data_IF_228782775488
#
_entry.id   IF_228782775488
#
_cell.length_a   1.000
_cell.length_b   1.000
_cell.length_c   1.000
_cell.angle_alpha   90.00
_cell.angle_beta   90.00
_cell.angle_gamma   90.00
#
_symmetry.space_group_name_H-M   'P 1'
#
loop_
_entity.id
_entity.type
_entity.pdbx_description
1 polymer ?
#
# COMPACT_ATOMS: atom_id res chain seq x y z
N UNK A 1 -9.84 63.16 33.95
CA UNK A 1 -8.53 62.45 34.77
C UNK A 1 -8.38 61.27 33.86
N UNK A 2 -6.96 60.85 33.12
CA UNK A 2 -6.41 60.09 32.57
C UNK A 2 -7.43 58.95 31.45
N UNK A 3 -6.58 58.78 30.25
CA UNK A 3 -5.58 58.33 29.62
C UNK A 3 -5.62 58.06 28.40
N UNK A 4 -5.96 59.14 27.03
CA UNK A 4 -3.73 58.81 26.49
C UNK A 4 -3.78 57.13 25.62
N UNK A 5 -3.62 57.71 24.59
CA UNK A 5 -2.75 56.70 23.46
C UNK A 5 -3.16 55.14 23.15
N UNK A 6 -3.32 54.48 22.07
CA UNK A 6 -2.07 54.46 20.86
C UNK A 6 -3.05 54.48 19.61
N UNK A 7 -3.40 54.67 18.85
CA UNK A 7 -2.17 54.25 16.98
C UNK A 7 -2.45 53.30 16.93
N UNK A 8 -3.37 52.92 15.40
CA UNK A 8 -3.12 51.64 14.44
C UNK A 8 -2.12 52.12 13.26
N UNK A 9 -0.71 51.56 13.83
CA UNK A 9 0.36 51.73 12.51
C UNK A 9 -0.51 50.40 11.62
N UNK A 10 -0.44 50.76 10.51
CA UNK A 10 -0.36 50.64 8.91
C UNK A 10 1.04 50.19 8.74
N UNK A 11 0.54 48.85 8.60
CA UNK A 11 2.05 47.90 8.37
C UNK A 11 1.96 47.77 7.10
N UNK A 12 2.64 48.21 5.89
CA UNK A 12 2.91 48.28 4.34
C UNK A 12 3.65 47.28 4.27
N UNK A 13 3.20 45.88 3.80
CA UNK A 13 4.00 45.15 2.94
C UNK A 13 4.67 45.03 2.05
N UNK A 14 5.92 45.50 2.38
CA UNK A 14 7.35 45.49 1.18
C UNK A 14 7.34 44.48 0.61
N UNK A 15 6.67 43.63 -0.09
CA UNK A 15 7.29 41.94 -1.26
C UNK A 15 8.43 42.57 -2.17
N UNK A 16 9.23 42.30 -1.93
CA UNK A 16 10.51 42.20 -2.31
C UNK A 16 10.68 40.78 -2.71
N UNK A 17 9.97 40.52 -4.17
CA UNK A 17 10.04 39.27 -4.32
C UNK A 17 11.50 39.18 -5.37
N UNK A 18 12.80 38.49 -4.66
CA UNK A 18 13.94 37.76 -6.41
C UNK A 18 13.23 36.88 -6.75
N UNK A 19 12.72 36.84 -7.15
CA UNK A 19 11.92 35.48 -8.39
C UNK A 19 13.40 35.71 -9.45
N UNK A 20 14.79 34.72 -8.93
CA UNK A 20 15.41 33.73 -10.25
C UNK A 20 14.09 32.77 -10.71
N UNK A 21 13.69 33.11 -11.66
CA UNK A 21 13.03 31.53 -12.54
C UNK A 21 14.11 30.97 -12.70
N UNK A 22 14.65 29.60 -11.56
CA UNK A 22 14.87 28.61 -12.11
C UNK A 22 13.72 28.17 -12.48
N UNK A 23 13.73 27.95 -14.21
CA UNK A 23 13.05 26.61 -14.76
C UNK A 23 12.83 25.38 -13.98
N UNK A 24 11.90 25.02 -13.12
CA UNK A 24 11.79 23.41 -12.98
C UNK A 24 11.89 22.99 -14.47
N UNK A 25 12.93 22.46 -14.37
CA UNK A 25 13.19 21.04 -15.75
C UNK A 25 11.53 20.33 -15.31
N UNK A 26 10.94 20.42 -16.30
CA UNK A 26 9.62 19.56 -16.86
C UNK A 26 9.96 18.04 -16.65
N UNK A 27 9.64 17.22 -15.71
CA UNK A 27 9.75 15.72 -16.05
C UNK A 27 8.95 15.00 -17.28
N UNK A 28 10.21 14.54 -17.63
CA UNK A 28 10.21 13.61 -18.76
C UNK A 28 9.41 12.01 -18.93
N UNK A 29 8.16 12.33 -19.56
CA UNK A 29 7.41 11.45 -19.51
C UNK A 29 7.47 9.86 -20.23
N UNK A 30 7.09 8.65 -19.40
CA UNK A 30 7.62 7.61 -20.05
C UNK A 30 7.33 7.62 -21.04
N UNK A 31 8.09 6.92 -22.05
CA UNK A 31 7.64 6.67 -23.70
C UNK A 31 7.30 5.47 -23.34
N UNK A 32 6.57 4.31 -22.54
CA UNK A 32 5.96 3.43 -22.96
C UNK A 32 4.71 3.20 -21.77
N UNK A 33 3.62 2.48 -21.43
CA UNK A 33 3.15 1.83 -20.42
C UNK A 33 2.50 0.52 -20.45
N UNK A 34 2.99 -0.33 -19.48
CA UNK A 34 1.83 -1.55 -19.78
C UNK A 34 0.34 -1.53 -19.01
N UNK A 35 0.68 -0.49 -18.17
CA UNK A 35 -0.65 -0.42 -17.61
C UNK A 35 -1.39 1.14 -16.82
N UNK A 36 -0.78 1.92 -17.93
CA UNK A 36 -0.76 3.39 -17.88
C UNK A 36 -1.91 3.78 -16.77
N UNK A 37 -3.69 3.29 -16.44
CA UNK A 37 -4.80 3.92 -15.88
C UNK A 37 -3.54 3.28 -13.88
N UNK A 38 -3.46 1.94 -14.00
CA UNK A 38 -2.74 1.38 -12.45
C UNK A 38 -1.50 2.45 -12.00
N UNK A 39 -0.78 3.20 -13.16
CA UNK A 39 0.32 3.68 -12.97
C UNK A 39 -0.23 5.26 -12.09
N UNK A 40 -1.16 5.57 -13.07
CA UNK A 40 -1.59 6.93 -12.82
C UNK A 40 -2.18 6.95 -11.28
N UNK A 41 -3.20 5.86 -11.23
CA UNK A 41 -3.57 6.08 -9.97
C UNK A 41 -2.62 5.58 -9.25
N UNK A 42 -1.98 4.72 -8.36
CA UNK A 42 -1.36 4.97 -7.43
C UNK A 42 -0.56 6.17 -7.70
N UNK A 43 0.27 6.73 -8.81
CA UNK A 43 0.85 7.52 -8.95
C UNK A 43 -0.01 9.01 -8.08
N UNK A 44 -0.74 9.09 -8.74
CA UNK A 44 -1.61 10.33 -8.14
C UNK A 44 -1.89 10.00 -6.39
N UNK A 45 -1.94 8.80 -6.07
CA UNK A 45 -2.13 8.93 -4.42
C UNK A 45 -1.01 8.44 -3.94
N UNK A 46 0.27 8.53 -4.09
CA UNK A 46 1.63 8.61 -3.45
C UNK A 46 1.77 10.07 -3.42
N UNK A 47 1.39 11.31 -4.85
CA UNK A 47 1.73 12.42 -4.72
C UNK A 47 1.26 13.17 -3.54
N UNK A 48 -0.28 12.44 -2.76
CA UNK A 48 -1.12 13.33 -1.88
C UNK A 48 -0.52 12.43 -0.39
N UNK A 49 -0.04 11.56 -0.47
CA UNK A 49 0.40 10.97 0.83
C UNK A 49 1.69 11.84 1.66
N UNK A 50 1.77 11.41 2.62
CA UNK A 50 2.91 12.17 3.54
C UNK A 50 4.66 11.62 3.53
N UNK A 51 5.26 12.21 3.44
CA UNK A 51 6.97 11.70 3.37
C UNK A 51 7.43 12.75 3.78
N UNK A 52 8.47 12.77 4.89
CA UNK A 52 8.90 13.67 6.02
C UNK A 52 10.84 13.03 6.03
N UNK A 53 11.56 13.80 6.50
CA UNK A 53 13.01 13.91 6.74
C UNK A 53 13.75 12.59 7.54
N UNK A 54 12.19 11.52 7.95
CA UNK A 54 12.30 10.86 9.41
C UNK A 54 12.32 8.84 8.21
N UNK A 55 11.66 9.55 7.01
CA UNK A 55 11.26 8.09 6.25
C UNK A 55 12.21 7.52 5.36
N UNK A 56 12.29 6.00 5.54
CA UNK A 56 12.65 5.12 4.93
C UNK A 56 12.16 4.93 3.30
N UNK A 57 12.41 5.19 2.30
CA UNK A 57 11.54 5.08 0.96
C UNK A 57 11.68 3.75 0.15
N UNK A 58 11.35 3.30 -0.27
CA UNK A 58 11.63 2.19 -1.41
C UNK A 58 10.72 2.55 -2.58
N UNK A 59 11.41 2.41 -3.83
CA UNK A 59 10.41 3.39 -4.82
C UNK A 59 11.18 2.42 -6.29
N UNK A 60 10.00 1.96 -6.69
CA UNK A 60 10.46 0.85 -7.60
C UNK A 60 9.29 0.38 -8.14
N UNK A 61 9.46 -1.21 -8.77
CA UNK A 61 8.94 -1.98 -9.71
C UNK A 61 7.57 -2.79 -8.86
N UNK A 62 7.16 -3.95 -9.60
CA UNK A 62 6.64 -4.85 -9.11
C UNK A 62 6.82 -5.10 -7.48
N UNK A 63 8.37 -5.87 -7.34
CA UNK A 63 8.31 -6.48 -5.75
C UNK A 63 8.11 -5.06 -5.10
N UNK A 64 8.61 -3.64 -5.63
CA UNK A 64 7.93 -2.70 -4.53
C UNK A 64 6.90 -2.86 -4.00
N UNK A 65 6.14 -2.35 -5.30
CA UNK A 65 4.30 -2.30 -4.81
C UNK A 65 3.47 -3.08 -4.57
N UNK A 66 3.99 -4.92 -4.11
CA UNK A 66 3.33 -5.92 -3.51
C UNK A 66 4.00 -5.93 -2.30
N UNK A 67 5.34 -5.59 -1.75
CA UNK A 67 5.80 -5.78 -0.50
C UNK A 67 5.33 -4.74 0.57
N UNK A 68 4.99 -5.60 1.90
CA UNK A 68 4.53 -5.08 3.09
C UNK A 68 5.40 -4.12 3.95
N UNK A 69 6.00 -3.31 3.26
CA UNK A 69 7.81 -2.73 4.08
C UNK A 69 7.55 -1.90 5.26
N UNK A 70 6.22 -1.41 5.59
CA UNK A 70 6.26 -1.12 6.95
C UNK A 70 6.08 -2.58 7.92
N UNK A 71 5.39 -3.47 7.63
CA UNK A 71 5.34 -4.62 8.66
C UNK A 71 6.45 -5.73 8.33
N UNK A 72 6.92 -5.81 6.98
CA UNK A 72 8.59 -6.26 7.09
C UNK A 72 9.68 -5.61 8.24
N UNK A 73 9.12 -4.65 8.21
CA UNK A 73 10.31 -3.51 9.37
C UNK A 73 9.99 -3.16 10.72
N UNK A 74 8.99 -3.67 10.82
CA UNK A 74 7.78 -3.28 12.33
C UNK A 74 7.81 -1.80 12.49
N UNK A 75 8.08 -1.09 11.65
CA UNK A 75 8.45 0.78 11.19
C UNK A 75 7.21 1.16 10.28
N UNK A 76 6.12 2.04 10.43
CA UNK A 76 5.35 3.29 9.71
C UNK A 76 6.78 4.49 9.21
N UNK A 77 8.15 4.28 9.44
CA UNK A 77 8.79 4.87 8.99
C UNK A 77 9.38 4.37 7.37
N UNK A 78 9.45 3.01 7.31
CA UNK A 78 9.39 1.99 5.77
C UNK A 78 8.20 2.65 5.15
N UNK A 79 8.21 3.19 4.05
CA UNK A 79 6.89 3.27 3.58
C UNK A 79 7.12 2.71 1.96
N UNK A 80 6.56 2.36 1.70
CA UNK A 80 6.37 1.46 -0.15
C UNK A 80 6.14 2.83 -1.14
N UNK A 81 6.83 3.09 -2.79
CA UNK A 81 6.77 3.67 -3.12
C UNK A 81 6.64 3.13 -4.67
N UNK A 82 6.01 1.87 -4.87
CA UNK A 82 6.17 0.63 -5.94
C UNK A 82 5.42 0.88 -6.38
N UNK A 83 5.10 0.68 -7.76
CA UNK A 83 3.89 1.01 -8.86
C UNK A 83 4.62 -0.43 -9.84
N UNK A 84 3.73 -1.74 -9.98
CA UNK A 84 3.72 -3.05 -10.74
C UNK A 84 4.23 -2.30 -12.01
N UNK A 85 5.38 -2.66 -12.95
CA UNK A 85 5.48 -2.62 -14.17
C UNK A 85 6.23 -1.39 -14.61
N UNK A 86 6.75 -0.68 -13.31
CA UNK A 86 6.87 0.83 -13.39
C UNK A 86 9.16 0.08 -13.98
N UNK A 87 9.52 0.44 -15.34
CA UNK A 87 11.15 0.82 -15.62
C UNK A 87 11.37 1.85 -15.02
N UNK A 88 12.84 2.32 -15.32
CA UNK A 88 13.48 3.40 -15.24
C UNK A 88 13.25 4.67 -15.61
N UNK A 89 12.09 4.65 -16.99
CA UNK A 89 11.74 5.51 -17.07
C UNK A 89 10.42 6.34 -16.23
N UNK A 90 9.95 5.64 -16.08
CA UNK A 90 8.60 5.45 -14.82
C UNK A 90 9.23 6.61 -13.65
N UNK A 91 10.57 5.55 -13.07
CA UNK A 91 11.28 6.02 -11.53
C UNK A 91 11.42 7.37 -11.78
N UNK A 92 12.53 7.84 -13.14
CA UNK A 92 12.66 9.16 -13.50
C UNK A 92 11.88 10.45 -13.07
N UNK A 93 10.81 9.94 -14.04
CA UNK A 93 9.11 11.03 -14.05
C UNK A 93 8.69 10.99 -13.04
N UNK A 94 8.28 10.33 -11.62
CA UNK A 94 7.94 10.72 -10.86
C UNK A 94 8.92 10.45 -9.26
N UNK A 95 10.32 10.65 -9.56
CA UNK A 95 10.99 10.67 -8.44
C UNK A 95 11.28 12.12 -7.74
N UNK A 96 11.25 13.15 -8.28
CA UNK A 96 11.09 14.41 -8.17
C UNK A 96 9.89 14.89 -7.35
N UNK A 97 8.75 13.88 -7.47
CA UNK A 97 7.86 14.42 -6.31
C UNK A 97 8.27 13.78 -4.82
N UNK A 98 8.73 12.50 -4.70
CA UNK A 98 9.45 11.85 -3.14
C UNK A 98 10.36 13.03 -2.71
N UNK A 99 10.95 12.60 -3.62
CA UNK A 99 12.36 13.77 -3.09
C UNK A 99 11.92 15.51 -2.64
N UNK A 100 11.10 15.92 -3.09
CA UNK A 100 10.37 16.91 -2.70
C UNK A 100 10.55 17.02 -0.64
N UNK A 101 10.50 15.88 -0.31
CA UNK A 101 9.95 15.65 0.97
C UNK A 101 11.15 15.17 1.98
N UNK A 102 12.50 15.41 1.17
CA UNK A 102 14.15 14.93 1.33
C UNK A 102 13.55 13.53 2.12
N UNK A 103 13.29 12.72 2.36
CA UNK A 103 13.47 11.19 2.59
C UNK A 103 15.21 11.22 3.38
N UNK A 104 15.05 10.92 4.71
CA UNK A 104 16.19 10.24 5.13
C UNK A 104 17.26 9.04 4.02
N UNK A 105 16.67 8.09 3.68
CA UNK A 105 17.07 6.97 2.52
C UNK A 105 15.94 6.71 2.04
N UNK A 106 16.83 6.33 0.56
CA UNK A 106 16.17 6.23 -0.46
C UNK A 106 16.47 4.91 -1.16
N UNK A 107 16.05 3.93 -1.56
CA UNK A 107 15.83 2.53 -2.21
C UNK A 107 15.76 2.25 -3.74
N UNK A 108 16.19 2.21 -4.60
CA UNK A 108 15.41 2.15 -5.75
C UNK A 108 15.77 1.06 -6.43
N UNK A 109 14.68 0.58 -7.23
CA UNK A 109 14.55 -1.09 -7.78
C UNK A 109 14.16 -0.78 -9.03
N UNK A 110 14.84 -0.62 -10.73
CA UNK A 110 14.10 -0.64 -11.54
C UNK A 110 14.91 -1.47 -12.52
N UNK A 111 14.83 -1.31 -13.82
CA UNK A 111 15.35 -2.19 -14.62
C UNK A 111 15.01 -3.80 -15.49
N UNK A 112 14.40 -4.79 -14.52
CA UNK A 112 13.07 -5.30 -15.20
C UNK A 112 12.79 -5.52 -16.40
N UNK A 113 11.51 -4.38 -16.15
CA UNK A 113 11.10 -4.05 -16.99
C UNK A 113 11.09 -3.15 -18.37
N UNK A 114 12.29 -2.62 -18.23
CA UNK A 114 12.81 -1.84 -19.29
C UNK A 114 13.93 -3.43 -20.02
N UNK A 115 14.49 -4.17 -19.42
CA UNK A 115 14.86 -5.39 -20.67
C UNK A 115 13.57 -6.16 -21.27
N UNK A 116 12.74 -6.15 -20.47
CA UNK A 116 11.74 -7.00 -21.18
C UNK A 116 11.13 -5.96 -22.38
N UNK A 117 10.85 -4.60 -22.15
CA UNK A 117 10.44 -3.45 -23.07
C UNK A 117 11.35 -3.81 -24.42
N UNK A 118 12.84 -4.14 -23.96
CA UNK A 118 13.54 -4.25 -25.17
C UNK A 118 14.80 -2.92 -24.90
N UNK A 119 15.12 -2.29 -24.35
CA UNK A 119 16.19 -1.11 -23.71
C UNK A 119 17.30 -1.86 -23.21
N UNK A 120 18.31 -1.27 -24.00
CA UNK A 120 19.61 -1.65 -23.80
C UNK A 120 20.38 -1.20 -22.31
N UNK A 121 21.44 -2.10 -21.49
CA UNK A 121 22.13 -1.65 -20.27
C UNK A 121 22.39 -0.28 -20.49
N UNK A 122 22.93 0.37 -21.39
CA UNK A 122 23.61 1.62 -21.61
C UNK A 122 22.52 2.81 -21.36
N UNK A 123 21.53 2.72 -22.03
CA UNK A 123 19.92 3.49 -21.20
C UNK A 123 19.72 3.39 -20.01
N UNK A 124 19.44 2.25 -20.11
CA UNK A 124 19.13 2.33 -18.56
C UNK A 124 19.71 2.82 -17.65
N UNK A 125 21.12 2.61 -17.49
CA UNK A 125 22.31 3.08 -16.69
C UNK A 125 21.92 4.77 -16.54
N UNK A 126 22.20 4.92 -17.80
CA UNK A 126 22.18 6.66 -18.16
C UNK A 126 20.83 7.25 -17.51
N UNK A 127 19.57 6.46 -17.26
CA UNK A 127 18.28 6.95 -16.37
C UNK A 127 18.63 6.69 -15.20
N UNK A 128 19.59 5.77 -14.60
CA UNK A 128 19.72 5.45 -13.39
C UNK A 128 20.66 6.72 -12.98
N UNK A 129 21.38 7.06 -13.68
CA UNK A 129 21.80 8.28 -13.36
C UNK A 129 21.76 9.33 -12.81
N UNK A 130 20.55 9.61 -13.85
CA UNK A 130 19.34 11.15 -13.56
C UNK A 130 18.79 10.80 -13.03
N UNK A 131 18.24 9.94 -12.63
CA UNK A 131 17.63 9.57 -11.10
C UNK A 131 18.51 10.10 -10.26
N UNK A 132 19.23 9.83 -9.85
CA UNK A 132 20.37 9.55 -8.94
C UNK A 132 20.95 11.60 -8.93
N UNK A 133 20.82 11.99 -10.01
CA UNK A 133 21.05 13.56 -10.14
C UNK A 133 19.90 13.90 -9.45
N UNK A 134 18.99 13.76 -10.14
CA UNK A 134 17.59 14.30 -9.40
C UNK A 134 17.53 14.31 -7.98
N UNK A 135 17.61 13.19 -7.52
CA UNK A 135 17.90 13.22 -5.91
C UNK A 135 18.79 13.97 -5.04
N UNK A 136 20.19 13.59 -5.93
CA UNK A 136 21.14 14.12 -5.02
C UNK A 136 20.46 16.19 -5.15
N UNK A 137 20.41 16.19 -6.23
CA UNK A 137 19.84 17.66 -6.56
C UNK A 137 18.66 18.81 -5.39
N UNK A 138 17.78 17.47 -5.26
CA UNK A 138 16.31 17.73 -4.69
C UNK A 138 16.37 17.53 -3.03
N UNK A 139 17.71 16.87 -3.06
CA UNK A 139 17.57 16.18 -1.61
C UNK A 139 18.90 15.39 -1.26
N UNK A 140 19.82 16.59 -1.20
CA UNK A 140 21.36 16.20 -0.94
C UNK A 140 21.34 15.50 0.19
N UNK A 141 20.92 15.38 1.47
CA UNK A 141 21.38 14.49 2.43
C UNK A 141 20.46 13.09 2.44
N UNK A 142 19.74 12.55 1.26
CA UNK A 142 19.41 11.81 1.46
C UNK A 142 20.36 10.49 1.07
N UNK A 143 20.23 9.38 2.07
CA UNK A 143 20.96 8.49 1.22
C UNK A 143 20.41 7.38 0.03
N UNK A 144 21.29 7.46 -0.62
CA UNK A 144 20.50 6.37 -2.20
C UNK A 144 21.43 4.74 -1.95
N UNK A 145 20.48 4.06 -1.99
CA UNK A 145 20.78 2.75 -2.42
C UNK A 145 20.12 2.44 -3.84
N UNK A 146 20.73 1.59 -4.64
CA UNK A 146 20.58 1.15 -5.73
C UNK A 146 19.97 -0.30 -5.45
N UNK A 147 18.76 -0.94 -5.51
CA UNK A 147 19.10 -2.22 -5.55
C UNK A 147 18.91 -3.11 -7.07
N UNK A 148 19.78 -3.98 -6.98
CA UNK A 148 19.90 -4.96 -8.02
C UNK A 148 19.07 -5.43 -9.23
N UNK A 149 18.98 -5.31 -10.40
CA UNK A 149 17.36 -5.96 -10.73
C UNK A 149 17.91 -7.28 -10.71
N UNK A 150 16.96 -8.12 -10.27
CA UNK A 150 16.20 -9.59 -10.22
C UNK A 150 15.62 -9.95 -11.61
N UNK A 151 15.95 -10.79 -12.06
CA UNK A 151 15.43 -11.07 -13.30
C UNK A 151 13.85 -11.54 -12.76
N UNK A 152 12.99 -11.56 -14.27
CA UNK A 152 11.45 -12.20 -14.12
C UNK A 152 11.59 -13.24 -14.57
N UNK A 153 10.32 -14.24 -14.55
CA UNK A 153 10.38 -15.77 -14.87
C UNK A 153 9.98 -15.56 -16.38
N UNK A 154 9.34 -14.24 -17.02
CA UNK A 154 9.05 -14.55 -18.31
C UNK A 154 10.33 -14.31 -19.51
N UNK A 155 11.28 -13.39 -18.66
CA UNK A 155 12.37 -13.47 -19.36
C UNK A 155 13.15 -14.41 -20.31
N UNK A 156 13.52 -14.03 -21.41
CA UNK A 156 14.35 -15.30 -22.55
C UNK A 156 15.75 -15.55 -21.57
N UNK A 157 16.88 -16.32 -22.01
CA UNK A 157 18.25 -16.30 -21.56
C UNK A 157 18.86 -15.43 -21.88
N UNK A 158 18.59 -14.83 -23.17
CA UNK A 158 19.63 -13.54 -23.57
C UNK A 158 19.12 -12.64 -22.48
N UNK A 159 17.62 -12.27 -21.96
CA UNK A 159 17.28 -11.32 -21.20
C UNK A 159 17.68 -11.45 -19.96
N UNK A 160 18.02 -12.33 -19.53
CA UNK A 160 18.34 -12.87 -18.10
C UNK A 160 19.77 -12.71 -17.90
N UNK A 161 20.84 -13.06 -19.19
CA UNK A 161 22.13 -12.78 -19.02
C UNK A 161 22.39 -10.93 -19.66
N UNK A 162 21.16 -10.14 -19.71
CA UNK A 162 21.45 -9.07 -20.48
C UNK A 162 21.26 -8.24 -18.55
N UNK A 163 20.72 -9.13 -17.66
CA UNK A 163 20.81 -8.61 -16.69
C UNK A 163 21.31 -8.57 -15.46
N UNK A 164 22.30 -9.71 -15.56
CA UNK A 164 23.28 -9.92 -15.38
C UNK A 164 24.34 -8.64 -15.52
N UNK A 165 24.53 -8.60 -16.43
CA UNK A 165 25.57 -7.45 -17.24
C UNK A 165 25.00 -6.10 -16.76
N UNK A 166 23.73 -6.03 -16.47
CA UNK A 166 23.11 -4.29 -15.93
C UNK A 166 23.85 -4.65 -14.91
N UNK A 167 23.31 -5.63 -14.16
CA UNK A 167 23.66 -5.50 -12.54
C UNK A 167 25.64 -5.22 -12.49
N UNK A 168 26.36 -6.04 -12.97
CA UNK A 168 27.51 -5.43 -13.13
C UNK A 168 27.64 -4.19 -13.44
N UNK A 169 27.36 -3.27 -14.62
CA UNK A 169 27.28 -1.48 -14.59
C UNK A 169 26.96 -1.31 -13.55
N UNK A 170 25.77 -1.37 -12.66
CA UNK A 170 25.17 -0.75 -11.33
C UNK A 170 26.24 -1.03 -10.55
N UNK A 171 26.77 -2.09 -10.26
CA UNK A 171 27.86 -2.16 -9.34
C UNK A 171 29.39 -1.51 -9.34
N UNK A 172 29.96 -1.55 -10.62
CA UNK A 172 30.86 -0.58 -11.36
C UNK A 172 30.38 1.09 -11.03
N UNK A 173 29.27 0.97 -11.62
CA UNK A 173 29.25 2.69 -11.42
C UNK A 173 28.86 3.39 -10.00
N UNK A 174 28.86 2.72 -9.21
CA UNK A 174 27.64 2.86 -8.21
C UNK A 174 28.88 3.77 -7.68
N UNK A 175 29.85 4.23 -7.53
CA UNK A 175 30.70 5.55 -6.47
C UNK A 175 30.82 6.62 -7.47
N UNK A 176 30.76 6.47 -8.80
CA UNK A 176 30.58 7.31 -9.53
C UNK A 176 29.41 8.12 -9.71
N UNK A 177 28.23 7.26 -10.17
CA UNK A 177 27.19 7.93 -10.15
C UNK A 177 26.64 8.26 -8.53
N UNK A 178 27.04 7.55 -7.66
CA UNK A 178 27.27 8.62 -5.92
C UNK A 178 25.89 7.12 -5.26
N UNK A 179 25.67 6.41 -5.70
CA UNK A 179 24.48 5.51 -4.27
C UNK A 179 25.75 4.50 -3.87
N UNK A 180 24.79 3.59 -3.22
CA UNK A 180 25.34 1.95 -2.41
C UNK A 180 24.71 1.18 -3.25
N UNK A 181 25.26 0.35 -4.02
CA UNK A 181 24.73 -0.66 -4.70
C UNK A 181 24.40 -2.04 -4.16
N UNK A 182 23.01 -2.74 -3.97
CA UNK A 182 22.33 -3.74 -3.20
C UNK A 182 22.65 -5.61 -3.97
N UNK A 183 22.97 -6.40 -4.27
CA UNK A 183 23.23 -7.25 -5.18
C UNK A 183 22.23 -8.01 -4.58
N UNK A 184 20.98 -7.88 -4.80
CA UNK A 184 19.25 -8.30 -4.87
C UNK A 184 18.89 -9.66 -5.52
N UNK A 185 20.41 -9.64 -6.79
CA UNK A 185 20.36 -10.67 -7.42
C UNK A 185 20.72 -12.01 -6.78
N UNK A 186 22.47 -12.27 -6.16
CA UNK A 186 22.83 -12.70 -5.10
C UNK A 186 21.50 -13.79 -3.95
N UNK A 187 20.37 -12.87 -3.96
CA UNK A 187 19.57 -13.42 -2.86
C UNK A 187 18.27 -14.21 -3.66
N UNK A 188 17.90 -13.86 -4.66
CA UNK A 188 16.72 -14.14 -5.17
C UNK A 188 16.67 -14.97 -6.15
N UNK A 189 18.18 -15.03 -6.76
CA UNK A 189 18.04 -16.28 -8.29
C UNK A 189 18.74 -17.30 -7.74
N UNK A 190 18.56 -18.37 -8.67
CA UNK A 190 19.27 -19.98 -8.79
C UNK A 190 20.24 -20.03 -9.36
N UNK A 191 20.88 -21.19 -9.48
CA UNK A 191 22.20 -21.05 -10.06
C UNK A 191 22.06 -20.98 -11.23
N UNK A 192 21.24 -20.91 -12.52
CA UNK A 192 21.28 -20.08 -13.84
C UNK A 192 20.97 -18.46 -13.89
N UNK A 193 20.79 -17.91 -12.48
CA UNK A 193 20.76 -16.79 -12.68
C UNK A 193 19.43 -16.01 -12.85
N UNK A 194 18.48 -16.99 -13.17
CA UNK A 194 16.75 -16.94 -13.17
C UNK A 194 16.48 -16.61 -11.77
N UNK A 195 14.99 -16.33 -11.60
CA UNK A 195 14.18 -16.00 -10.40
C UNK A 195 14.56 -17.25 -9.62
N UNK A 196 14.75 -17.78 -8.44
CA UNK A 196 14.25 -18.97 -7.69
C UNK A 196 12.93 -19.06 -7.67
N UNK A 197 12.47 -20.08 -7.56
CA UNK A 197 11.37 -20.47 -8.02
C UNK A 197 10.61 -20.98 -6.21
N UNK A 198 11.61 -20.70 -5.62
CA UNK A 198 11.24 -20.75 -4.07
C UNK A 198 10.92 -19.45 -2.95
N UNK A 199 11.44 -18.36 -3.92
CA UNK A 199 10.77 -16.73 -3.74
C UNK A 199 10.20 -16.44 -4.48
N UNK A 200 9.58 -17.10 -5.92
CA UNK A 200 8.87 -16.63 -6.65
C UNK A 200 7.14 -16.85 -6.58
N UNK A 201 6.34 -16.61 -6.95
CA UNK A 201 5.19 -16.86 -6.78
C UNK A 201 4.57 -17.16 -8.52
N UNK A 202 5.13 -16.70 -9.34
CA UNK A 202 4.42 -16.81 -10.82
C UNK A 202 5.57 -16.25 -11.52
N UNK A 203 6.91 -16.04 -11.07
CA UNK A 203 7.89 -16.19 -12.13
C UNK A 203 7.50 -14.13 -12.02
N UNK A 204 6.61 -13.93 -11.69
CA UNK A 204 6.71 -11.91 -11.66
C UNK A 204 6.55 -11.68 -10.63
N UNK A 205 6.13 -12.25 -9.67
CA UNK A 205 6.21 -11.19 -7.79
C UNK A 205 7.16 -12.48 -6.96
N UNK A 206 7.12 -11.63 -5.97
CA UNK A 206 7.73 -12.78 -5.15
C UNK A 206 6.85 -13.10 -4.56
N UNK A 207 7.27 -14.24 -3.24
CA UNK A 207 5.85 -14.77 -2.59
C UNK A 207 6.34 -14.68 -1.34
N UNK A 208 5.68 -15.09 -0.35
CA UNK A 208 5.99 -14.49 1.17
C UNK A 208 7.16 -14.48 1.80
N UNK A 209 8.01 -15.87 1.29
CA UNK A 209 9.76 -16.20 1.39
C UNK A 209 10.21 -15.25 1.08
N UNK A 210 10.08 -15.17 -0.45
CA UNK A 210 11.02 -14.23 -1.23
C UNK A 210 10.91 -12.47 -0.68
N UNK A 211 9.91 -11.90 -0.52
CA UNK A 211 9.46 -10.73 0.56
C UNK A 211 10.44 -10.95 1.99
N UNK A 212 10.11 -12.41 2.45
CA UNK A 212 11.43 -12.44 3.74
C UNK A 212 12.90 -12.23 3.69
N UNK A 213 13.39 -13.05 2.61
CA UNK A 213 14.28 -13.11 2.08
C UNK A 213 15.19 -11.01 1.51
N UNK A 214 13.90 -10.57 0.61
CA UNK A 214 14.29 -9.64 0.02
C UNK A 214 14.75 -8.32 1.39
N UNK A 215 13.46 -8.33 1.97
CA UNK A 215 13.72 -7.53 3.66
C UNK A 215 15.01 -8.10 4.75
N UNK A 216 15.10 -9.01 4.70
CA UNK A 216 16.54 -9.91 5.55
C UNK A 216 17.92 -8.90 4.50
N UNK A 217 18.03 -8.99 3.38
CA UNK A 217 18.85 -8.73 2.44
C UNK A 217 19.08 -7.30 2.60
N UNK A 218 18.54 -6.15 2.68
CA UNK A 218 18.35 -4.63 3.02
C UNK A 218 18.22 -4.22 4.31
N UNK A 219 18.03 -4.87 5.15
CA UNK A 219 18.24 -4.71 6.70
C UNK A 219 18.79 -3.96 7.36
N UNK A 220 19.92 -3.86 6.93
CA UNK A 220 21.47 -3.18 7.43
C UNK A 220 21.12 -2.29 6.84
N UNK A 221 20.90 -1.76 5.63
CA UNK A 221 21.27 -0.46 4.83
C UNK A 221 19.74 0.11 5.31
N UNK A 222 18.88 -0.70 5.65
CA UNK A 222 17.90 0.31 6.40
C UNK A 222 18.27 0.78 7.85
N UNK A 223 18.81 -0.13 8.54
CA UNK A 223 19.17 0.39 9.91
C UNK A 223 18.24 -0.03 11.13
N UNK A 224 16.70 -1.16 10.74
CA UNK A 224 16.01 -1.89 10.97
C UNK A 224 15.98 -3.49 11.13
N UNK A 225 15.92 -4.58 11.96
CA UNK A 225 15.95 -5.78 11.68
C UNK A 225 14.23 -5.82 11.03
N UNK A 226 15.01 -6.89 10.23
CA UNK A 226 13.67 -7.19 9.33
C UNK A 226 12.77 -8.49 10.13
N UNK A 227 11.65 -8.07 10.28
CA UNK A 227 10.41 -9.17 10.95
C UNK A 227 10.75 -10.33 10.15
N UNK A 228 10.32 -11.20 10.72
CA UNK A 228 10.14 -13.07 9.91
C UNK A 228 9.81 -13.60 11.10
N UNK A 229 8.41 -14.55 10.51
CA UNK A 229 8.17 -15.84 11.23
C UNK A 229 7.11 -16.21 9.76
N UNK A 230 7.77 -17.67 9.29
CA UNK A 230 7.09 -18.77 8.95
C UNK A 230 5.59 -19.28 9.74
N UNK A 231 4.22 -18.36 9.38
CA UNK A 231 3.48 -18.97 9.91
C UNK A 231 3.32 -20.87 9.32
N UNK A 232 3.52 -21.67 10.40
CA UNK A 232 3.46 -23.44 10.59
C UNK A 232 1.75 -23.58 10.09
N UNK A 233 1.30 -24.35 9.00
CA UNK A 233 -0.31 -24.67 9.13
C UNK A 233 -0.14 -24.87 7.53
N UNK A 234 -1.61 -25.77 7.80
CA UNK A 234 -2.00 -25.76 6.33
C UNK A 234 -3.28 -24.68 5.93
N UNK A 235 -2.43 -24.22 4.78
CA UNK A 235 -3.47 -23.24 4.37
C UNK A 235 -4.76 -23.92 3.84
N UNK A 236 -6.17 -23.66 4.55
CA UNK A 236 -7.25 -24.48 5.11
C UNK A 236 -8.15 -24.49 3.51
N UNK A 237 -8.30 -23.27 2.57
CA UNK A 237 -8.70 -22.96 1.23
C UNK A 237 -7.59 -22.55 0.26
N UNK A 238 -7.32 -22.96 -0.54
CA UNK A 238 -6.94 -22.10 -2.13
C UNK A 238 -8.26 -21.47 -2.73
N UNK A 239 -8.07 -20.20 -3.42
CA UNK A 239 -9.39 -19.31 -4.13
C UNK A 239 -8.09 -18.95 -5.11
N UNK A 240 -8.58 -17.20 -5.84
CA UNK A 240 -7.59 -16.97 -6.75
C UNK A 240 -6.59 -16.54 -6.66
N UNK A 241 -5.77 -16.62 -7.62
CA UNK A 241 -4.20 -16.36 -7.82
C UNK A 241 -3.98 -15.39 -6.84
N UNK A 242 -4.19 -13.95 -6.86
CA UNK A 242 -3.87 -12.90 -6.11
C UNK A 242 -4.77 -13.25 -4.74
N UNK A 243 -5.34 -13.97 -4.57
CA UNK A 243 -5.58 -13.95 -2.88
C UNK A 243 -4.48 -15.06 -2.32
N UNK A 244 -4.19 -16.14 -3.17
CA UNK A 244 -3.30 -17.28 -2.65
C UNK A 244 -1.94 -16.53 -2.36
N UNK A 245 -1.64 -15.61 -3.47
CA UNK A 245 -0.23 -14.49 -3.43
C UNK A 245 0.06 -13.86 -2.10
N UNK A 246 -1.34 -13.30 -1.63
CA UNK A 246 -1.16 -12.39 -0.48
C UNK A 246 -1.47 -13.29 0.65
N UNK A 247 -2.14 -14.48 0.82
CA UNK A 247 -2.01 -14.84 2.28
C UNK A 247 -0.96 -15.04 2.49
N UNK A 248 0.02 -15.83 1.02
CA UNK A 248 1.63 -16.06 1.29
C UNK A 248 2.47 -15.22 1.91
N UNK A 249 1.90 -13.75 1.53
CA UNK A 249 2.92 -12.88 2.32
C UNK A 249 2.30 -12.75 3.94
N UNK A 250 1.08 -12.59 4.02
CA UNK A 250 0.37 -12.70 5.90
C UNK A 250 1.44 -13.74 6.65
N UNK A 251 0.98 -15.07 5.36
CA UNK A 251 1.98 -16.05 6.17
C UNK A 251 3.55 -16.31 6.81
N UNK A 252 4.22 -15.09 5.83
CA UNK A 252 5.62 -14.91 6.45
C UNK A 252 5.75 -13.52 7.25
N UNK A 253 4.68 -12.90 7.57
CA UNK A 253 4.64 -11.64 8.45
C UNK A 253 4.70 -11.93 9.77
N UNK A 254 5.50 -12.41 11.29
CA UNK A 254 5.04 -12.27 12.60
C UNK A 254 3.89 -11.79 12.73
N UNK A 255 3.30 -11.84 14.48
CA UNK A 255 2.22 -11.45 14.74
C UNK A 255 3.42 -9.71 15.33
N UNK A 256 2.64 -8.90 15.74
CA UNK A 256 3.15 -7.70 16.22
C UNK A 256 3.45 -8.37 17.79
N UNK A 257 4.68 -7.41 17.95
CA UNK A 257 5.06 -7.48 19.19
C UNK A 257 4.81 -6.59 20.79
N UNK A 258 3.87 -5.98 19.85
CA UNK A 258 3.22 -4.35 20.72
C UNK A 258 1.79 -4.83 20.32
N UNK A 259 0.93 -3.99 21.05
CA UNK A 259 -0.44 -3.86 20.65
C UNK A 259 -0.76 -3.46 19.15
N UNK A 260 -1.72 -4.18 18.53
CA UNK A 260 -1.70 -4.18 16.80
C UNK A 260 -3.93 -3.72 16.69
N UNK A 261 -3.87 -2.92 15.31
CA UNK A 261 -5.10 -2.54 15.37
C UNK A 261 -5.17 -3.23 13.69
N UNK A 262 -6.46 -4.52 13.31
CA UNK A 262 -6.22 -5.47 12.33
C UNK A 262 -7.10 -4.44 11.24
N UNK A 263 -6.71 -4.09 10.33
CA UNK A 263 -7.95 -3.13 8.98
C UNK A 263 -8.21 -4.29 8.29
N UNK A 264 -9.15 -4.70 8.29
CA UNK A 264 -9.82 -6.38 7.52
C UNK A 264 -10.55 -6.51 6.50
N UNK A 265 -10.34 -6.61 5.24
CA UNK A 265 -11.27 -6.66 4.42
C UNK A 265 -11.24 -6.95 2.97
N UNK A 266 -11.61 -6.40 2.33
CA UNK A 266 -11.53 -6.84 0.60
C UNK A 266 -10.51 -5.34 -0.20
N UNK A 267 -10.20 -5.63 -1.47
CA UNK A 267 -9.88 -4.36 -2.06
C UNK A 267 -9.70 -3.18 -1.26
N UNK A 268 -10.62 -2.35 -0.73
CA UNK A 268 -10.76 -1.21 -0.08
C UNK A 268 -9.78 -1.04 1.29
N UNK A 269 -9.41 -2.18 1.78
CA UNK A 269 -8.91 -2.34 2.62
C UNK A 269 -7.33 -2.73 2.31
N UNK A 270 -7.37 -3.27 1.03
CA UNK A 270 -5.78 -3.87 0.53
C UNK A 270 -5.24 -2.49 -0.15
N UNK A 271 -5.60 -1.56 -0.47
CA UNK A 271 -5.47 -0.40 -0.99
C UNK A 271 -5.14 0.61 -0.26
N UNK A 272 -5.79 0.62 0.64
CA UNK A 272 -5.59 1.88 1.53
C UNK A 272 -3.87 1.99 2.63
N UNK A 273 -3.24 3.06 2.60
CA UNK A 273 -1.80 3.61 3.40
C UNK A 273 -2.34 3.29 4.61
N UNK A 274 -2.64 2.51 5.72
CA UNK A 274 -3.47 2.55 6.54
C UNK A 274 -2.83 3.48 7.57
N UNK A 275 -1.21 2.71 7.38
CA UNK A 275 -0.14 3.08 8.38
C UNK A 275 0.83 5.07 8.08
N UNK A 276 0.36 4.93 6.66
CA UNK A 276 0.31 6.54 6.60
C UNK A 276 -0.79 7.82 6.82
N UNK A 277 -1.99 6.80 7.27
CA UNK A 277 -2.89 7.63 7.42
C UNK A 277 -2.73 7.35 9.31
N UNK A 278 -2.54 6.80 9.45
CA UNK A 278 -2.15 6.70 11.47
C UNK A 278 -0.79 6.42 11.24
N UNK A 279 0.26 7.15 11.62
CA UNK A 279 1.51 6.46 11.41
C UNK A 279 1.89 6.33 13.32
N UNK A 280 1.01 6.86 13.88
CA UNK A 280 1.43 6.66 15.47
C UNK A 280 0.93 5.28 16.06
N UNK A 281 0.04 4.75 15.62
CA UNK A 281 -0.35 3.46 15.31
C UNK A 281 0.15 1.97 14.68
N UNK A 282 0.23 0.77 15.71
CA UNK A 282 0.68 -0.06 15.20
C UNK A 282 -0.81 -0.73 13.76
N UNK A 283 -0.77 -0.88 12.92
CA UNK A 283 -2.22 -1.32 11.58
C UNK A 283 -1.31 -2.21 11.20
N UNK A 284 -1.97 -2.99 11.14
CA UNK A 284 -1.79 -4.39 10.06
C UNK A 284 -2.86 -4.49 9.30
N UNK A 285 -2.33 -4.12 7.93
CA UNK A 285 -3.16 -4.33 6.93
C UNK A 285 -3.31 -6.03 6.53
N UNK A 286 -4.95 -6.52 6.55
CA UNK A 286 -5.24 -7.65 6.28
C UNK A 286 -6.11 -7.56 5.70
N UNK A 287 -6.25 -6.43 4.05
CA UNK A 287 -7.07 -6.74 2.98
C UNK A 287 -6.29 -7.60 1.80
N UNK A 288 -7.71 -8.13 1.41
CA UNK A 288 -6.97 -8.59 -0.03
C UNK A 288 -8.30 -8.48 -1.28
N UNK A 289 -7.38 -7.85 -1.85
CA UNK A 289 -7.96 -7.38 -3.42
C UNK A 289 -9.17 -8.97 -4.32
N UNK A 290 -10.58 -8.90 -4.37
CA UNK A 290 -11.69 -9.30 -5.24
C UNK A 290 -11.90 -10.34 -3.55
N UNK A 291 -11.65 -10.07 -2.56
CA UNK A 291 -12.05 -10.87 -1.77
C UNK A 291 -13.25 -11.24 -0.53
N UNK A 292 -14.12 -12.22 -0.34
CA UNK A 292 -15.50 -12.00 -0.13
C UNK A 292 -15.51 -12.79 1.58
N UNK A 293 -16.65 -12.94 2.55
CA UNK A 293 -17.01 -13.29 3.51
C UNK A 293 -16.39 -14.80 3.70
N UNK A 294 -16.42 -15.58 2.95
CA UNK A 294 -16.03 -16.68 3.27
C UNK A 294 -14.77 -16.30 3.16
N UNK A 295 -14.03 -15.73 1.42
CA UNK A 295 -12.35 -15.80 1.73
C UNK A 295 -11.63 -15.39 2.83
N UNK A 296 -12.62 -14.45 3.74
CA UNK A 296 -11.95 -13.99 5.10
C UNK A 296 -12.07 -15.09 6.41
N UNK A 297 -13.02 -15.92 6.39
CA UNK A 297 -12.90 -17.00 6.88
C UNK A 297 -12.43 -17.60 7.03
N UNK A 298 -11.82 -18.10 5.50
CA UNK A 298 -10.94 -19.38 5.56
C UNK A 298 -9.36 -18.69 6.02
N UNK A 299 -8.92 -17.44 6.09
CA UNK A 299 -7.91 -17.17 6.38
C UNK A 299 -7.62 -16.74 7.97
N UNK A 300 -8.64 -16.70 8.77
CA UNK A 300 -8.47 -16.52 10.10
C UNK A 300 -7.68 -16.50 10.52
N UNK A 301 -6.81 -17.65 10.84
CA UNK A 301 -5.78 -18.32 11.22
C UNK A 301 -4.51 -17.56 10.86
N UNK A 302 -4.71 -17.28 9.38
CA UNK A 302 -3.35 -16.75 9.00
C UNK A 302 -2.90 -14.98 9.53
N UNK A 303 -4.05 -14.54 9.80
CA UNK A 303 -4.03 -13.13 10.02
C UNK A 303 -4.68 -12.80 11.47
N UNK A 304 -4.63 -13.71 12.42
CA UNK A 304 -4.76 -13.57 14.04
C UNK A 304 -3.85 -12.87 14.65
N UNK A 305 -4.10 -12.28 15.26
CA UNK A 305 -2.79 -11.60 15.99
C UNK A 305 -3.49 -11.47 17.59
N UNK A 306 -2.35 -12.44 18.25
CA UNK A 306 -2.85 -12.49 19.92
C UNK A 306 -2.82 -11.22 20.60
N UNK A 307 -2.45 -9.61 19.95
CA UNK A 307 -1.37 -8.84 20.56
C UNK A 307 -2.76 -7.82 19.73
N UNK A 308 -3.69 -8.19 18.65
CA UNK A 308 -4.28 -7.42 18.39
C UNK A 308 -5.80 -6.99 19.61
N UNK A 309 -5.53 -5.75 19.42
CA UNK A 309 -6.57 -4.93 20.55
C UNK A 309 -8.26 -4.75 19.83
N UNK A 310 -7.88 -4.29 18.53
CA UNK A 310 -8.94 -3.64 17.76
C UNK A 310 -8.78 -4.33 16.42
N UNK A 311 -10.08 -4.79 15.69
CA UNK A 311 -10.16 -5.32 14.36
C UNK A 311 -11.57 -4.42 13.87
N UNK A 312 -10.96 -4.14 12.57
CA UNK A 312 -11.61 -2.84 11.41
C UNK A 312 -12.26 -3.42 10.26
N UNK A 313 -13.86 -4.45 10.71
CA UNK A 313 -13.87 -5.16 9.40
C UNK A 313 -14.88 -4.26 8.16
N UNK A 314 -13.80 -4.61 6.86
CA UNK A 314 -15.08 -4.28 6.10
C UNK A 314 -15.01 -5.21 4.81
N UNK A 315 -16.30 -5.54 4.72
CA UNK A 315 -16.35 -6.52 3.05
C UNK A 315 -17.83 -6.60 2.95
N UNK A 316 -17.69 -7.39 2.24
CA UNK A 316 -19.45 -7.71 1.01
C UNK A 316 -19.40 -7.04 -0.29
N UNK A 317 -18.67 -6.61 -0.18
CA UNK A 317 -18.87 -5.82 -1.76
C UNK A 317 -18.73 -6.78 -3.03
N UNK A 318 -17.70 -7.48 -2.81
CA UNK A 318 -17.35 -8.83 -3.64
C UNK A 318 -18.54 -9.63 -3.72
N UNK A 319 -18.84 -10.33 -2.61
CA UNK A 319 -20.05 -10.96 -2.43
C UNK A 319 -21.17 -10.53 -3.56
N UNK A 320 -21.59 -9.61 -3.10
CA UNK A 320 -23.12 -8.98 -3.72
C UNK A 320 -22.55 -8.41 -5.40
N UNK A 321 -21.47 -8.38 -6.07
CA UNK A 321 -20.74 -8.17 -7.06
C UNK A 321 -20.91 -9.40 -7.66
N UNK A 322 -20.18 -10.22 -7.01
CA UNK A 322 -19.91 -11.87 -8.03
C UNK A 322 -21.08 -12.69 -8.24
N UNK A 323 -22.22 -12.41 -7.63
CA UNK A 323 -23.43 -13.30 -7.52
C UNK A 323 -24.75 -12.30 -7.27
N UNK A 324 -24.94 -11.20 -8.52
CA UNK A 324 -26.06 -10.33 -8.56
C UNK A 324 -27.41 -11.07 -7.84
N UNK A 325 -27.76 -12.20 -8.24
CA UNK A 325 -29.14 -12.51 -6.98
C UNK A 325 -28.82 -13.39 -5.85
N UNK A 326 -27.25 -13.39 -5.20
CA UNK A 326 -27.36 -13.81 -4.01
C UNK A 326 -28.48 -13.29 -2.45
N UNK A 327 -28.90 -13.71 -2.10
CA UNK A 327 -30.26 -13.03 -1.25
C UNK A 327 -29.29 -12.49 0.14
N UNK A 328 -30.04 -11.44 0.06
CA UNK A 328 -29.04 -10.69 1.55
C UNK A 328 -29.12 -11.41 2.67
N UNK A 329 -30.08 -12.04 2.96
CA UNK A 329 -30.41 -13.66 3.71
C UNK A 329 -29.64 -13.95 4.36
N UNK A 330 -28.41 -15.10 2.64
CA UNK A 330 -27.97 -15.82 2.94
C UNK A 330 -26.67 -14.91 3.11
N UNK A 331 -25.85 -14.00 2.88
CA UNK A 331 -24.93 -13.13 2.65
C UNK A 331 -24.93 -12.75 4.23
N UNK A 332 -26.01 -12.45 5.18
CA UNK A 332 -26.11 -12.15 6.49
C UNK A 332 -25.65 -12.95 7.44
N UNK A 333 -26.61 -14.72 7.21
CA UNK A 333 -25.77 -15.53 7.70
C UNK A 333 -24.00 -16.27 7.32
N UNK A 334 -24.08 -15.84 6.61
CA UNK A 334 -22.32 -15.90 5.98
C UNK A 334 -21.95 -14.63 7.03
N UNK A 335 -21.75 -13.59 7.01
CA UNK A 335 -21.68 -12.58 7.68
C UNK A 335 -21.67 -13.07 9.38
N UNK A 336 -22.79 -13.50 9.54
CA UNK A 336 -23.03 -13.58 11.54
C UNK A 336 -21.89 -14.86 11.81
N UNK A 337 -21.79 -16.22 10.67
CA UNK A 337 -20.64 -16.84 11.04
C UNK A 337 -19.20 -15.99 11.18
N UNK A 338 -18.93 -15.01 9.94
CA UNK A 338 -17.41 -14.30 10.00
C UNK A 338 -17.32 -13.42 11.44
N UNK A 339 -18.51 -13.09 12.19
CA UNK A 339 -18.30 -12.20 13.23
C UNK A 339 -17.97 -12.98 14.46
N UNK A 340 -18.49 -14.26 14.35
CA UNK A 340 -18.48 -15.48 15.64
C UNK A 340 -16.96 -15.79 15.53
N UNK A 341 -16.54 -15.93 14.60
CA UNK A 341 -15.02 -17.12 14.07
C UNK A 341 -14.03 -15.82 14.32
N UNK A 342 -14.12 -14.29 14.10
CA UNK A 342 -13.29 -13.82 14.82
C UNK A 342 -13.36 -13.05 15.98
N UNK A 343 -14.45 -13.23 16.63
CA UNK A 343 -14.09 -13.35 18.37
C UNK A 343 -13.94 -14.71 18.93
N UNK A 344 -14.19 -15.80 18.31
CA UNK A 344 -13.35 -16.67 19.04
C UNK A 344 -11.72 -16.72 18.32
N UNK A 345 -11.48 -16.24 17.51
CA UNK A 345 -10.38 -16.08 17.23
C UNK A 345 -9.50 -15.17 18.05
N UNK A 346 -9.99 -14.10 17.83
CA UNK A 346 -9.77 -13.09 18.78
C UNK A 346 -10.46 -12.30 19.72
N UNK A 347 -10.53 -13.38 21.35
CA UNK A 347 -11.15 -12.91 21.98
C UNK A 347 -11.10 -11.26 22.75
N UNK A 348 -9.80 -10.94 22.45
CA UNK A 348 -9.45 -9.71 23.38
C UNK A 348 -9.75 -8.54 22.91
N UNK A 349 -9.83 -8.68 21.25
CA UNK A 349 -10.23 -7.51 20.43
C UNK A 349 -11.54 -7.05 20.21
N UNK A 350 -11.82 -5.99 20.45
CA UNK A 350 -12.77 -4.81 20.54
C UNK A 350 -13.14 -5.26 18.80
N UNK A 351 -14.34 -5.92 18.50
CA UNK A 351 -14.44 -5.88 16.91
C UNK A 351 -15.63 -4.24 16.61
N UNK A 352 -14.87 -3.65 15.17
CA UNK A 352 -15.63 -2.67 14.88
C UNK A 352 -16.35 -3.21 13.83
N UNK A 353 -17.60 -3.50 12.90
CA UNK A 353 -17.78 -3.64 12.12
C UNK A 353 -18.46 -2.56 10.98
N UNK A 354 -17.46 -2.07 10.18
CA UNK A 354 -17.56 -1.25 9.23
C UNK A 354 -18.97 -1.32 7.99
N UNK A 355 -19.58 -0.07 7.65
CA UNK A 355 -20.74 -0.13 6.47
C UNK A 355 -20.10 -0.87 5.15
N UNK A 356 -20.74 -1.58 4.25
CA UNK A 356 -20.07 -1.84 3.02
C UNK A 356 -20.54 -0.38 2.33
N UNK A 357 -19.62 -0.11 1.75
CA UNK A 357 -19.66 1.13 1.08
C UNK A 357 -20.11 1.24 -0.11
N UNK A 358 -21.05 2.21 -0.73
CA UNK A 358 -22.04 1.94 -1.88
C UNK A 358 -21.17 1.92 -3.33
N UNK A 359 -21.90 1.72 -4.10
CA UNK A 359 -21.09 2.15 -5.85
C UNK A 359 -21.02 3.60 -6.69
N UNK A 360 -20.90 3.93 -7.07
CA UNK A 360 -20.76 4.90 -8.57
C UNK A 360 -21.01 4.38 -9.52
N UNK A 361 -22.74 4.79 -9.82
CA UNK A 361 -23.05 4.18 -11.22
C UNK A 361 -21.93 4.57 -12.95
N UNK A 362 -20.89 4.86 -12.67
CA UNK A 362 -19.94 4.44 -13.71
C UNK A 362 -19.89 3.86 -14.59
N UNK A 363 -20.24 2.39 -14.22
CA UNK A 363 -20.58 1.23 -15.41
C UNK A 363 -21.54 0.58 -15.13
N UNK A 364 -22.67 0.15 -15.87
CA UNK A 364 -24.28 -1.13 -15.83
C UNK A 364 -23.63 -2.18 -14.96
N UNK A 365 -22.47 -2.49 -14.70
CA UNK A 365 -21.88 -3.60 -13.58
C UNK A 365 -22.40 -3.15 -12.23
N UNK A 366 -22.53 -1.60 -12.09
CA UNK A 366 -22.38 -1.14 -10.50
C UNK A 366 -23.89 -0.89 -10.36
N UNK A 367 -24.74 -0.91 -11.23
CA UNK A 367 -25.83 -0.27 -11.01
C UNK A 367 -26.74 -1.04 -10.16
N UNK A 368 -27.85 -0.70 -9.94
CA UNK A 368 -28.90 -1.42 -8.80
C UNK A 368 -28.65 -2.07 -7.88
N UNK A 369 -27.03 -2.23 -7.25
CA UNK A 369 -26.01 -2.86 -6.43
C UNK A 369 -26.36 -2.03 -4.64
N UNK A 370 -26.68 -0.86 -5.11
CA UNK A 370 -26.29 -0.10 -3.56
C UNK A 370 -27.97 0.06 -2.93
N UNK A 371 -28.59 -0.10 -3.35
CA UNK A 371 -30.32 -0.94 -2.83
C UNK A 371 -30.12 -2.37 -2.04
N UNK A 372 -29.15 -3.23 -2.26
CA UNK A 372 -28.62 -4.35 -1.78
C UNK A 372 -27.59 -4.28 -0.47
N UNK A 373 -26.89 -3.57 -1.01
CA UNK A 373 -25.92 -2.49 0.01
C UNK A 373 -26.29 -2.29 1.38
N UNK A 374 -26.99 -1.21 0.84
CA UNK A 374 -28.67 -0.16 2.32
C UNK A 374 -29.16 -1.43 2.85
N UNK A 375 -29.63 -2.38 2.65
CA UNK A 375 -30.61 -3.09 3.35
C UNK A 375 -29.25 -4.46 4.05
N UNK A 376 -28.32 -5.19 3.71
CA UNK A 376 -26.81 -4.81 4.35
C UNK A 376 -26.54 -4.41 5.76
N UNK A 377 -26.52 -3.19 5.44
CA UNK A 377 -26.16 -2.47 5.99
C UNK A 377 -26.75 -2.07 7.47
N UNK A 378 -28.57 -2.26 7.20
CA UNK A 378 -29.06 -2.14 8.30
C UNK A 378 -29.28 -3.15 9.47
N UNK A 379 -28.49 -4.65 8.66
CA UNK A 379 -28.46 -5.95 9.42
C UNK A 379 -27.36 -5.69 10.12
N UNK A 380 -26.33 -5.17 9.68
CA UNK A 380 -25.22 -4.44 10.39
C UNK A 380 -25.61 -3.53 11.28
N UNK A 381 -26.06 -2.82 11.21
CA UNK A 381 -26.38 -1.57 12.29
C UNK A 381 -27.31 -2.41 13.41
N UNK A 382 -28.16 -3.03 13.30
CA UNK A 382 -29.41 -3.94 13.68
C UNK A 382 -28.76 -4.73 14.93
N UNK A 383 -27.51 -5.40 14.49
CA UNK A 383 -27.72 -6.71 15.13
C UNK A 383 -25.93 -6.14 15.88
N UNK A 384 -25.99 -4.97 16.16
CA UNK A 384 -24.82 -4.79 16.71
C UNK A 384 -24.35 -5.41 18.53
N UNK A 385 -25.68 -5.20 19.20
CA UNK A 385 -26.02 -5.63 20.49
C UNK A 385 -25.94 -6.83 20.57
N UNK A 386 -26.55 -7.57 19.67
CA UNK A 386 -26.87 -9.30 19.82
C UNK A 386 -25.47 -9.78 19.49
N UNK A 387 -24.77 -9.24 18.82
CA UNK A 387 -23.10 -10.30 18.67
C UNK A 387 -22.10 -9.13 19.22
N UNK A 388 -22.16 -8.02 19.52
CA UNK A 388 -21.16 -7.64 20.79
C UNK A 388 -20.04 -6.66 19.76
N UNK A 389 -20.37 -6.61 19.21
CA UNK A 389 -19.65 -5.38 17.89
C UNK A 389 -19.77 -3.53 18.03
N UNK A 390 -19.22 -2.93 17.77
CA UNK A 390 -19.46 -1.35 17.20
C UNK A 390 -19.60 -1.25 16.08
N UNK A 391 -20.63 -0.83 15.37
CA UNK A 391 -20.92 -0.41 14.13
C UNK A 391 -20.72 0.83 13.59
N UNK A 392 -19.88 1.02 12.77
CA UNK A 392 -18.98 2.65 12.02
C UNK A 392 -19.99 2.16 10.37
N UNK A 393 -20.85 3.52 10.41
CA UNK A 393 -21.35 4.29 9.35
C UNK A 393 -20.24 4.95 8.68
N UNK A 394 -19.78 4.82 7.45
CA UNK A 394 -18.82 5.30 6.97
C UNK A 394 -19.52 5.30 5.32
N UNK A 395 -20.21 4.66 5.18
CA UNK A 395 -20.94 4.50 3.65
C UNK A 395 -21.83 6.22 3.51
N UNK A 396 -22.84 6.40 4.97
CA UNK A 396 -23.11 7.79 4.55
C UNK A 396 -22.23 8.94 4.40
N UNK A 397 -20.94 9.31 5.23
CA UNK A 397 -20.20 10.30 4.96
C UNK A 397 -19.45 10.06 3.19
N UNK A 398 -19.48 9.14 2.73
CA UNK A 398 -19.18 8.78 0.96
C UNK A 398 -19.95 8.70 0.03
N UNK A 399 -21.72 8.94 0.58
CA UNK A 399 -22.65 9.09 -0.33
C UNK A 399 -22.63 10.37 -0.95
N UNK A 400 -23.15 10.09 -1.98
CA UNK A 400 -23.99 11.57 -2.74
C UNK A 400 -25.43 11.67 -2.57
N UNK A 401 -26.12 12.83 -2.74
CA UNK A 401 -27.58 13.26 -2.14
C UNK A 401 -28.63 11.76 -3.04
N UNK A 402 -28.24 11.32 -4.03
CA UNK A 402 -28.50 9.84 -4.56
C UNK A 402 -28.34 8.63 -3.46
N UNK A 403 -27.62 8.07 -2.68
CA UNK A 403 -27.21 7.31 -2.23
C UNK A 403 -25.58 6.37 -2.57
N UNK A 404 -25.11 6.93 -3.93
CA UNK A 404 -24.27 6.30 -5.06
C UNK A 404 -23.23 6.76 -3.85
N UNK A 405 -21.78 6.48 -4.47
CA UNK A 405 -20.23 6.79 -3.97
C UNK A 405 -20.36 8.05 -4.64
N UNK A 406 -20.44 8.89 -4.13
CA UNK A 406 -20.31 10.51 -4.88
C UNK A 406 -18.70 10.60 -5.96
N UNK A 407 -18.70 11.00 -7.00
CA UNK A 407 -17.73 11.16 -7.63
C UNK A 407 -16.24 11.23 -7.87
N UNK A 408 -16.68 12.55 -6.31
CA UNK A 408 -15.33 13.12 -6.12
C UNK A 408 -13.96 11.89 -5.22
N UNK A 409 -15.28 11.28 -4.47
CA UNK A 409 -14.35 10.03 -3.75
C UNK A 409 -13.89 8.65 -4.60
N UNK A 410 -14.27 8.50 -6.44
CA UNK A 410 -13.67 7.35 -6.28
C UNK A 410 -13.07 7.59 -7.90
N UNK A 411 -12.36 6.38 -8.29
CA UNK A 411 -11.68 6.73 -9.47
C UNK A 411 -12.41 5.79 -10.47
N UNK A 412 -12.75 4.86 -10.24
CA UNK A 412 -13.59 3.56 -11.34
C UNK A 412 -15.04 3.41 -10.89
N UNK A 413 -15.51 3.77 -9.77
CA UNK A 413 -16.94 3.67 -9.36
C UNK A 413 -16.92 2.57 -8.29
N UNK A 414 -15.82 2.07 -7.41
CA UNK A 414 -15.74 1.35 -6.61
C UNK A 414 -14.48 1.55 -5.57
N UNK A 415 -13.47 1.89 -6.20
CA UNK A 415 -11.90 1.81 -5.78
C UNK A 415 -11.90 3.70 -5.11
N UNK A 416 -11.74 4.22 -3.80
CA UNK A 416 -11.59 4.71 -3.40
C UNK A 416 -10.39 6.07 -3.89
N UNK A 417 -10.70 7.61 -4.41
CA UNK A 417 -9.70 8.42 -4.98
C UNK A 417 -8.79 8.87 -2.90
N UNK A 418 -7.88 8.91 -2.88
CA UNK A 418 -7.03 9.97 -1.85
C UNK A 418 -8.10 10.63 -1.10
N UNK A 419 -8.74 11.63 -1.25
CA UNK A 419 -9.85 12.27 -0.82
C UNK A 419 -10.73 11.57 -0.41
N UNK A 420 -11.03 10.61 -0.83
CA UNK A 420 -12.26 9.36 -0.31
C UNK A 420 -11.72 8.62 0.90
N UNK A 421 -10.23 8.53 1.06
CA UNK A 421 -9.68 7.54 2.17
C UNK A 421 -9.31 8.91 3.33
N UNK A 422 -9.22 9.87 2.71
CA UNK A 422 -8.92 10.58 3.91
C UNK A 422 -10.31 11.07 4.61
N UNK A 423 -11.59 11.09 4.17
CA UNK A 423 -12.61 11.17 4.43
C UNK A 423 -13.10 9.75 5.81
N UNK A 424 -13.04 8.74 5.20
CA UNK A 424 -12.82 7.47 6.06
C UNK A 424 -11.92 7.66 7.14
N UNK A 425 -10.73 7.69 6.69
CA UNK A 425 -9.40 7.62 7.78
C UNK A 425 -9.72 9.13 8.58
N UNK A 426 -11.03 10.05 8.90
CA UNK A 426 -10.77 11.63 9.61
C UNK A 426 -12.24 10.66 10.29
N UNK A 427 -13.15 9.90 9.63
CA UNK A 427 -14.35 8.98 10.74
C UNK A 427 -13.33 8.07 12.03
N UNK A 428 -12.82 7.37 11.51
CA UNK A 428 -11.91 6.34 12.24
C UNK A 428 -11.18 7.06 13.27
N UNK A 429 -10.38 8.61 12.80
CA UNK A 429 -9.91 9.50 13.56
C UNK A 429 -11.02 10.30 14.86
N UNK A 430 -12.05 10.41 14.27
CA UNK A 430 -13.07 11.24 15.23
C UNK A 430 -13.16 10.55 16.37
N UNK A 431 -12.67 11.00 16.95
CA UNK A 431 -12.64 9.83 18.77
C UNK A 431 -11.02 9.93 19.23
N UNK A 432 -10.23 9.90 18.39
CA UNK A 432 -8.78 9.51 19.40
C UNK A 432 -9.29 8.36 20.36
N UNK A 433 -10.44 8.42 20.92
CA UNK A 433 -10.84 7.27 21.64
C UNK A 433 -11.19 5.57 20.84
N UNK A 434 -11.73 5.91 19.49
CA UNK A 434 -12.19 4.33 18.52
C UNK A 434 -11.02 3.80 18.54
N UNK A 435 -9.55 4.35 18.29
CA UNK A 435 -8.34 4.21 17.74
C UNK A 435 -7.41 3.45 18.76
N UNK A 436 -6.97 4.40 20.05
CA UNK A 436 -6.76 4.55 21.21
C UNK A 436 -7.05 4.00 22.86
N UNK A 437 -8.52 4.84 22.31
CA UNK A 437 -9.09 3.89 24.00
C UNK A 437 -10.32 2.75 23.59
N UNK A 438 -10.34 2.02 25.07
CA UNK A 438 -11.40 1.02 25.05
C UNK A 438 -12.49 1.66 25.14
N UNK A 439 -13.52 1.12 24.34
CA UNK A 439 -14.89 1.53 24.83
C UNK A 439 -15.73 0.99 25.89
N UNK A 440 -15.76 1.96 27.09
CA UNK A 440 -16.72 2.14 28.05
C UNK A 440 -17.99 1.34 27.90
N UNK A 441 -17.94 -0.47 28.00
CA UNK A 441 -19.30 -0.35 27.96
C UNK A 441 -20.15 -0.66 29.23
N UNK A 442 -21.27 0.40 29.54
CA UNK A 442 -21.71 0.64 30.90
C UNK A 442 -22.09 -0.75 31.25
#
# INVERSE_FOLDING_TARGET
MRKNLFLLTLATFVAVAFTTSCKEETAVEPSWYTNQPYFLEKHTLYAELPVDTSNIVLVGDDFIDRGMWSDFFGSNKVLGRGITYDGTEHLRYRIGGITKAKPKKLFLSAGARDIMHGDDNTIILERVAEICNIVKKSSPESEIYYIGVTPLGEMTVEQVAQTAELNTFLAESADEIGYTFIDMASVLTDESGAINPAYSWNGMLLNGAGYEAYAKAIESFVGLTALNKAQEGEVKAERFDHYNHRLSIFRSLPNSEEFSVIMLGNSLINNAPWNELFPFINILNRGISGDVVEGIIDRIDEIADENASKIFLMTSTNDLLNDQELPISELWAKYESLIIKLKEAMPKAILYVQSTLPLNPKTNFYEGNNERIFELNKLLDAAQDRYGYIYLDIASLLSDANGDLADEYTTDGIHLSATGYFVWAKKLAEGHRILILEPTFE
#
